data_IF_102678731939
#
_entry.id   IF_102678731939
#
_cell.length_a   1.000
_cell.length_b   1.000
_cell.length_c   1.000
_cell.angle_alpha   90.00
_cell.angle_beta   90.00
_cell.angle_gamma   90.00
#
_symmetry.space_group_name_H-M   'P 1'
#
loop_
_entity.id
_entity.type
_entity.pdbx_description
1 polymer ?
#
# COMPACT_ATOMS: atom_id res chain seq x y z
N UNK A 1 -41.51 -2.53 24.22
CA UNK A 1 -40.07 -1.81 23.67
C UNK A 1 -39.11 -2.34 24.55
N UNK A 2 -37.98 -3.20 23.73
CA UNK A 2 -37.35 -2.45 22.55
C UNK A 2 -36.30 -3.48 21.67
N UNK A 3 -36.46 -2.72 20.39
CA UNK A 3 -36.13 -3.70 18.84
C UNK A 3 -34.52 -4.03 18.74
N UNK A 4 -34.43 -4.65 17.87
CA UNK A 4 -33.09 -5.77 17.41
C UNK A 4 -32.56 -4.58 16.47
N UNK A 5 -31.70 -4.06 16.68
CA UNK A 5 -30.75 -3.88 15.40
C UNK A 5 -29.37 -4.53 16.20
N UNK A 6 -28.92 -5.40 15.41
CA UNK A 6 -27.78 -5.73 14.27
C UNK A 6 -26.43 -5.24 14.89
N UNK A 7 -25.36 -6.16 14.85
CA UNK A 7 -23.85 -6.47 14.03
C UNK A 7 -23.45 -5.27 14.03
N UNK A 8 -22.41 -5.02 15.04
CA UNK A 8 -21.12 -4.74 15.25
C UNK A 8 -20.20 -5.90 15.69
N UNK A 9 -19.67 -6.30 14.81
CA UNK A 9 -18.51 -7.31 14.79
C UNK A 9 -17.51 -6.66 15.05
N UNK A 10 -16.80 -6.95 16.04
CA UNK A 10 -15.21 -6.57 16.09
C UNK A 10 -14.50 -6.39 15.42
N UNK A 11 -13.92 -5.07 15.04
CA UNK A 11 -12.43 -4.68 14.39
C UNK A 11 -12.18 -3.66 15.30
N UNK A 12 -11.60 -3.81 16.47
CA UNK A 12 -10.12 -2.54 16.12
C UNK A 12 -9.36 -2.98 15.01
N UNK A 13 -9.59 -2.43 13.95
CA UNK A 13 -8.27 -2.14 13.15
C UNK A 13 -7.12 -2.00 13.85
N UNK A 14 -6.47 -2.51 14.48
CA UNK A 14 -5.11 -3.05 14.20
C UNK A 14 -4.77 -2.09 13.21
N UNK A 15 -4.08 -0.57 13.34
CA UNK A 15 -3.73 0.49 12.21
C UNK A 15 -2.83 -0.20 11.55
N UNK A 16 -3.22 -1.01 10.59
CA UNK A 16 -2.50 -1.39 9.52
C UNK A 16 -2.02 0.61 9.09
N UNK A 17 -0.91 0.74 9.19
CA UNK A 17 -1.38 1.73 8.29
C UNK A 17 -1.75 1.46 6.98
N UNK A 18 -3.02 1.88 6.58
CA UNK A 18 -3.18 1.88 5.66
C UNK A 18 -3.38 2.97 4.77
N UNK A 19 -1.77 3.13 4.23
CA UNK A 19 -1.10 3.97 3.51
C UNK A 19 -1.92 3.91 2.15
N UNK A 20 -2.70 4.77 1.67
CA UNK A 20 -3.47 5.38 0.78
C UNK A 20 -2.38 4.94 -0.26
N UNK A 21 -2.53 3.76 -1.53
CA UNK A 21 -1.39 3.92 -2.60
C UNK A 21 -2.25 4.22 -3.71
N UNK A 22 -3.37 4.65 -3.66
CA UNK A 22 -4.68 4.79 -4.85
C UNK A 22 -3.81 6.01 -5.45
N UNK A 23 -2.98 6.81 -4.40
CA UNK A 23 -2.31 7.94 -5.15
C UNK A 23 -1.58 7.83 -6.58
N UNK A 24 -0.66 6.52 -5.85
CA UNK A 24 0.55 6.53 -6.53
C UNK A 24 0.16 4.68 -7.68
N UNK A 25 -0.57 4.35 -7.21
CA UNK A 25 -1.46 2.82 -7.43
C UNK A 25 -2.45 3.53 -8.28
N UNK A 26 -2.20 4.30 -9.98
CA UNK A 26 -2.77 4.82 -10.81
C UNK A 26 -3.43 4.01 -11.73
N UNK A 27 -3.37 2.31 -11.46
CA UNK A 27 -3.49 1.37 -12.42
C UNK A 27 -4.87 0.13 -11.59
N UNK A 28 -4.47 0.79 -10.04
CA UNK A 28 -5.33 -0.25 -9.15
C UNK A 28 -5.46 -1.81 -8.80
N UNK A 29 -4.08 -2.14 -8.99
CA UNK A 29 -3.98 -3.40 -8.83
C UNK A 29 -3.77 -3.70 -7.52
N UNK A 30 -3.45 -3.06 -6.90
CA UNK A 30 -3.10 -3.18 -5.37
C UNK A 30 -1.07 -3.48 -5.15
N UNK A 31 -1.06 -2.62 -6.53
CA UNK A 31 0.67 -3.06 -6.76
C UNK A 31 0.95 -1.73 -6.81
N UNK A 32 2.02 -1.14 -6.34
CA UNK A 32 3.20 0.16 -6.83
C UNK A 32 4.30 -0.30 -7.95
N UNK A 33 4.14 0.26 -8.98
CA UNK A 33 5.17 -0.51 -9.78
C UNK A 33 6.53 0.89 -9.60
N UNK A 34 7.27 0.86 -10.45
CA UNK A 34 8.71 1.82 -10.39
C UNK A 34 8.28 2.73 -11.35
N UNK A 35 7.56 2.73 -11.86
CA UNK A 35 6.65 3.70 -12.96
C UNK A 35 6.00 4.36 -12.12
N UNK A 36 5.40 4.37 -11.48
CA UNK A 36 4.18 4.62 -10.53
C UNK A 36 4.78 5.63 -9.46
N UNK A 37 5.37 4.70 -9.12
CA UNK A 37 7.01 5.49 -7.72
C UNK A 37 7.61 6.73 -8.42
N UNK A 38 8.20 6.50 -9.67
CA UNK A 38 8.97 7.43 -10.12
C UNK A 38 7.55 8.85 -10.92
N UNK A 39 6.49 8.72 -11.22
CA UNK A 39 5.46 9.54 -11.69
C UNK A 39 5.14 10.21 -10.32
N UNK A 40 4.73 9.76 -9.20
CA UNK A 40 4.73 9.93 -7.72
C UNK A 40 6.08 10.84 -7.13
N UNK A 41 7.11 10.46 -7.51
CA UNK A 41 7.85 11.69 -7.55
C UNK A 41 8.72 11.14 -6.09
N UNK A 42 8.86 10.03 -5.90
CA UNK A 42 9.69 9.19 -5.20
C UNK A 42 10.83 8.95 -5.45
N UNK A 43 11.89 8.86 -4.66
CA UNK A 43 13.54 8.64 -5.38
C UNK A 43 13.17 6.96 -4.90
N UNK A 44 14.30 7.20 -5.93
CA UNK A 44 14.83 5.58 -6.37
C UNK A 44 15.99 5.61 -5.56
N UNK A 45 16.73 4.13 -5.32
CA UNK A 45 15.76 2.94 -5.27
C UNK A 45 14.71 3.15 -4.12
N UNK A 46 13.85 2.41 -4.02
CA UNK A 46 12.85 1.73 -2.88
C UNK A 46 13.19 0.82 -2.13
N UNK A 47 13.69 1.57 -0.81
CA UNK A 47 14.27 -0.32 -0.21
C UNK A 47 13.55 -0.12 0.93
N UNK A 48 13.79 -1.45 1.69
CA UNK A 48 12.90 -2.41 2.79
C UNK A 48 12.91 -1.20 4.05
N UNK A 49 13.24 -0.52 4.27
CA UNK A 49 12.82 0.67 4.78
C UNK A 49 11.71 1.63 4.84
N UNK A 50 11.44 1.67 3.40
CA UNK A 50 10.21 2.19 2.61
C UNK A 50 8.88 1.57 3.15
N UNK A 51 7.87 2.49 3.56
CA UNK A 51 6.76 1.78 3.48
C UNK A 51 6.07 1.03 2.40
N UNK A 52 6.45 2.01 1.38
CA UNK A 52 5.56 1.77 0.47
C UNK A 52 6.46 0.42 -0.33
N UNK A 53 7.17 0.03 0.21
CA UNK A 53 8.21 -1.53 -0.73
C UNK A 53 7.05 -2.46 -0.35
N UNK A 54 6.79 -2.92 0.63
CA UNK A 54 5.51 -4.04 0.85
C UNK A 54 4.46 -3.78 -0.39
N UNK A 55 4.16 -2.39 -0.79
CA UNK A 55 3.10 -2.60 -2.27
C UNK A 55 4.25 -2.06 -3.88
N UNK A 56 5.48 -2.62 -3.60
CA UNK A 56 6.00 -2.85 -4.78
C UNK A 56 6.16 -3.77 -5.54
N UNK A 57 6.14 -3.94 -6.93
CA UNK A 57 6.65 -4.76 -7.60
C UNK A 57 8.29 -4.62 -8.02
N UNK A 58 9.29 -5.58 -6.83
CA UNK A 58 10.98 -5.73 -7.17
C UNK A 58 10.50 -7.14 -8.12
N UNK A 59 10.79 -6.65 -9.05
CA UNK A 59 11.25 -7.28 -10.58
C UNK A 59 12.20 -8.64 -10.32
N UNK A 60 13.39 -8.22 -10.08
CA UNK A 60 14.89 -8.59 -10.03
C UNK A 60 14.72 -9.48 -8.67
N UNK A 61 14.38 -9.05 -7.37
CA UNK A 61 14.60 -9.84 -6.07
C UNK A 61 15.95 -9.21 -5.63
N UNK A 62 16.15 -8.12 -6.04
CA UNK A 62 17.18 -7.61 -4.94
C UNK A 62 17.07 -7.01 -3.33
N UNK A 63 15.81 -6.61 -3.13
CA UNK A 63 15.76 -6.08 -2.66
C UNK A 63 15.47 -4.26 -2.59
N UNK A 64 15.24 -3.80 -3.62
CA UNK A 64 15.33 -2.63 -4.11
C UNK A 64 15.08 -2.54 -5.32
N UNK A 65 13.29 -2.05 -5.01
CA UNK A 65 12.39 -1.28 -6.27
C UNK A 65 13.39 -0.14 -6.92
N UNK A 66 13.94 0.23 -8.36
CA UNK A 66 13.94 1.50 -9.05
C UNK A 66 15.45 1.46 -9.78
N UNK A 67 16.36 0.30 -9.92
CA UNK A 67 16.84 0.17 -10.63
C UNK A 67 17.22 -0.07 -12.50
#
# INVERSE_FOLDING_TARGET
MNRSLAENAAQTPSAKESHDISAIDTNGDGQVTIKEAKAAGFKMPITKDFWLYQYMDDRDGDGMVGE
#
